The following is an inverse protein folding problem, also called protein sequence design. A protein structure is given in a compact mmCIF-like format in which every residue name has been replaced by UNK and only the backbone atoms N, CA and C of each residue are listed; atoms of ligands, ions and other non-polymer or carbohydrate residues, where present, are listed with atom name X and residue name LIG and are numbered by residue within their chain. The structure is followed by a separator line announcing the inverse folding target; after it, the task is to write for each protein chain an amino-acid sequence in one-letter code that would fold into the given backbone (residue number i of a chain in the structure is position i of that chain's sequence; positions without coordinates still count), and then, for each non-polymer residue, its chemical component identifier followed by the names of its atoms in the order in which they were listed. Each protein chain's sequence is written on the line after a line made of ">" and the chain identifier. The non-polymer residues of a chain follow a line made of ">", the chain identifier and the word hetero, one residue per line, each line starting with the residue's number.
data_IF_955076108546
#
_entry.id   IF_955076108546
#
_cell.length_a   1.000
_cell.length_b   1.000
_cell.length_c   1.000
_cell.angle_alpha   90.00
_cell.angle_beta   90.00
_cell.angle_gamma   90.00
#
_symmetry.space_group_name_H-M   'P 1'
#
loop_
_entity.id
_entity.type
_entity.pdbx_description
1 polymer ?
#
# COMPACT_ATOMS: atom_id res chain seq x y z
N UNK A 1 16.04 4.93 -13.83
CA UNK A 1 17.84 3.91 -14.22
C UNK A 1 18.97 4.99 -14.57
N UNK A 2 20.50 4.15 -13.70
CA UNK A 2 21.26 5.06 -14.26
C UNK A 2 22.62 3.40 -14.68
N UNK A 3 22.64 3.21 -15.73
CA UNK A 3 23.01 2.16 -16.04
C UNK A 3 24.52 2.06 -16.00
N UNK A 4 25.40 2.97 -15.87
CA UNK A 4 26.71 3.76 -15.97
C UNK A 4 27.43 3.13 -14.37
N UNK A 5 26.16 3.33 -13.25
CA UNK A 5 26.45 2.89 -12.29
C UNK A 5 25.71 1.60 -11.23
N UNK A 6 25.17 1.00 -12.40
CA UNK A 6 24.72 -0.78 -12.17
C UNK A 6 23.23 -0.13 -10.81
N UNK A 7 23.10 1.06 -10.93
CA UNK A 7 21.29 1.76 -10.50
C UNK A 7 19.98 1.05 -11.43
N UNK A 8 19.25 -0.02 -11.18
CA UNK A 8 18.30 -0.46 -12.03
C UNK A 8 17.41 0.91 -11.80
N UNK A 9 16.03 0.83 -12.71
CA UNK A 9 14.70 1.73 -12.54
C UNK A 9 14.02 1.21 -11.36
N UNK A 10 13.87 2.52 -10.51
CA UNK A 10 12.91 2.14 -9.25
C UNK A 10 11.19 2.88 -9.97
N UNK A 11 10.60 1.73 -9.98
CA UNK A 11 9.14 1.94 -10.11
C UNK A 11 8.79 3.15 -8.73
N UNK A 12 7.91 4.09 -8.98
CA UNK A 12 7.50 4.72 -7.46
C UNK A 12 5.70 4.65 -8.01
N UNK A 13 5.17 4.22 -7.20
CA UNK A 13 3.56 4.52 -7.29
C UNK A 13 2.84 3.05 -7.01
N UNK A 14 2.65 2.05 -6.12
CA UNK A 14 1.51 1.22 -6.13
C UNK A 14 1.30 1.20 -4.93
N UNK A 15 -0.83 1.29 -5.26
CA UNK A 15 -1.76 1.60 -4.07
C UNK A 15 -2.11 1.01 -2.82
N UNK A 16 -1.95 1.24 -1.74
CA UNK A 16 -2.12 0.06 -0.67
C UNK A 16 -3.23 0.62 0.47
N UNK A 17 -4.27 1.58 0.17
CA UNK A 17 -5.17 2.38 0.76
C UNK A 17 -5.35 1.56 2.40
N UNK A 18 -6.31 0.36 1.35
CA UNK A 18 -6.65 -0.74 2.20
C UNK A 18 -6.50 -2.11 1.52
N UNK A 19 -5.20 -2.35 1.68
CA UNK A 19 -4.78 -3.44 0.65
C UNK A 19 -4.30 -2.85 -0.73
N UNK A 20 -3.64 -4.34 -1.21
CA UNK A 20 -3.36 -4.02 -2.81
C UNK A 20 -4.26 -3.91 -3.50
N UNK A 21 -3.57 -2.46 -4.81
CA UNK A 21 -4.73 -2.19 -5.29
C UNK A 21 -3.91 -3.01 -6.80
N UNK A 22 -4.81 -3.02 -7.82
CA UNK A 22 -4.44 -2.48 -9.42
C UNK A 22 -3.21 -3.96 -9.52
N UNK A 23 -2.67 -4.62 -9.01
CA UNK A 23 -1.97 -5.61 -8.62
C UNK A 23 -2.19 -7.18 -9.30
N UNK A 24 -3.77 -7.69 -8.97
CA UNK A 24 -4.23 -8.38 -9.66
C UNK A 24 -5.25 -8.79 -7.91
N UNK A 25 -5.60 -9.52 -8.18
CA UNK A 25 -6.22 -10.53 -6.28
C UNK A 25 -5.34 -10.11 -5.61
N UNK A 26 -5.82 -9.55 -4.50
CA UNK A 26 -5.23 -9.40 -3.33
C UNK A 26 -6.68 -9.19 -1.97
N UNK A 27 -5.88 -9.29 -0.96
CA UNK A 27 -6.96 -8.95 0.30
C UNK A 27 -7.34 -7.43 0.59
N UNK A 28 -8.55 -7.06 0.48
CA UNK A 28 -9.50 -6.13 0.70
C UNK A 28 -9.64 -5.99 1.90
N UNK A 29 -9.09 -5.32 2.74
CA UNK A 29 -9.29 -4.73 3.84
C UNK A 29 -10.50 -3.64 4.08
N UNK A 30 -11.03 -3.24 5.28
CA UNK A 30 -12.05 -2.26 5.92
C UNK A 30 -11.18 -1.19 5.81
N UNK A 31 -11.92 -0.09 4.96
CA UNK A 31 -11.44 1.34 4.56
C UNK A 31 -10.91 2.10 6.07
N UNK A 32 -9.97 3.32 5.92
CA UNK A 32 -9.36 3.68 7.30
C UNK A 32 -10.22 3.98 7.61
N UNK A 33 -11.28 4.73 7.93
CA UNK A 33 -12.24 5.45 8.76
C UNK A 33 -12.84 4.29 9.49
N UNK A 34 -13.23 3.00 8.78
CA UNK A 34 -13.84 1.91 9.32
C UNK A 34 -12.96 1.20 10.44
N UNK A 35 -11.63 1.09 9.71
CA UNK A 35 -10.61 0.31 10.66
C UNK A 35 -10.38 1.18 12.19
N UNK A 36 -10.31 2.49 12.08
CA UNK A 36 -9.92 3.65 12.90
C UNK A 36 -10.96 3.54 13.79
N UNK A 37 -12.64 2.46 14.07
CA UNK A 37 -13.75 2.58 14.48
C UNK A 37 -13.39 1.42 15.64
N UNK A 38 -11.92 0.76 15.28
CA UNK A 38 -11.76 -0.38 16.14
C UNK A 38 -10.78 -0.36 17.57
N UNK A 39 -10.12 1.16 17.50
CA UNK A 39 -9.07 1.20 18.40
C UNK A 39 -8.05 0.53 18.53
N UNK A 40 -7.76 -0.43 17.88
CA UNK A 40 -7.10 -1.58 17.73
C UNK A 40 -5.78 -1.37 17.10
N UNK A 41 -4.79 -0.76 17.91
CA UNK A 41 -3.06 -0.41 17.05
C UNK A 41 -2.53 -1.82 16.91
N UNK A 42 -3.05 -3.04 17.84
CA UNK A 42 -1.97 -4.28 17.04
C UNK A 42 -2.82 -5.01 15.95
N UNK A 43 -4.43 -4.57 15.66
CA UNK A 43 -4.65 -4.77 14.19
C UNK A 43 -4.40 -4.17 13.14
N UNK A 44 -3.79 -2.88 13.42
CA UNK A 44 -3.60 -2.04 12.25
C UNK A 44 -2.23 -2.25 11.79
N UNK A 45 -1.26 -2.48 12.70
CA UNK A 45 0.12 -3.34 12.75
C UNK A 45 0.34 -4.74 11.83
N UNK A 46 -1.02 -5.62 12.34
CA UNK A 46 -1.00 -6.56 11.48
C UNK A 46 -1.41 -6.42 10.07
N UNK A 47 -2.65 -5.74 9.70
CA UNK A 47 -3.22 -5.68 8.45
C UNK A 47 -1.95 -5.06 7.83
N UNK A 48 -1.28 -3.73 8.33
CA UNK A 48 -0.10 -2.87 6.96
C UNK A 48 1.17 -4.38 7.26
N UNK A 49 1.72 -5.67 8.33
CA UNK A 49 2.35 -6.25 7.49
C UNK A 49 1.72 -7.06 6.44
N UNK A 50 0.86 -7.60 6.62
CA UNK A 50 -0.22 -8.62 5.54
C UNK A 50 0.10 -7.77 3.93
N UNK A 51 -0.47 -6.71 4.39
CA UNK A 51 -0.48 -5.61 2.37
C UNK A 51 1.37 -5.58 2.32
N UNK A 52 1.72 -5.91 3.12
CA UNK A 52 3.50 -5.40 2.69
C UNK A 52 4.05 -6.32 2.41
N UNK A 53 3.54 -8.20 2.62
CA UNK A 53 3.58 -9.29 2.42
C UNK A 53 3.22 -9.14 0.53
N UNK A 54 2.07 -8.92 0.87
CA UNK A 54 1.39 -9.25 -0.56
C UNK A 54 2.14 -8.20 -1.61
N UNK A 55 2.46 -6.47 -1.29
CA UNK A 55 3.20 -5.77 -2.02
C UNK A 55 4.99 -6.68 -2.93
N UNK A 56 5.42 -7.26 -1.54
CA UNK A 56 6.45 -7.81 -1.74
C UNK A 56 6.20 -9.29 -2.87
N UNK A 57 5.28 -9.73 -2.66
CA UNK A 57 4.45 -10.56 -3.15
C UNK A 57 4.87 -10.60 -4.89
N UNK A 58 3.83 -8.92 -5.29
CA UNK A 58 3.89 -8.79 -6.68
C UNK A 58 5.37 -8.32 -7.10
N UNK A 59 5.37 -7.83 -6.48
CA UNK A 59 6.87 -7.17 -6.37
C UNK A 59 8.39 -8.19 -6.82
N UNK A 60 8.14 -9.60 -6.49
CA UNK A 60 8.68 -10.25 -6.83
C UNK A 60 8.30 -10.87 -8.15
N UNK A 61 6.88 -11.07 -8.47
CA UNK A 61 6.64 -11.59 -9.49
C UNK A 61 6.92 -10.61 -10.96
N UNK A 62 6.90 -9.45 -10.73
CA UNK A 62 7.00 -8.29 -11.67
C UNK A 62 7.91 -7.17 -11.06
N UNK A 63 9.45 -7.42 -10.58
CA UNK A 63 10.12 -6.07 -10.40
C UNK A 63 10.11 -4.98 -11.10
N UNK A 64 9.97 -5.01 -12.46
CA UNK A 64 9.86 -3.45 -13.28
C UNK A 64 8.31 -3.06 -13.44
N UNK A 65 7.32 -3.84 -13.13
CA UNK A 65 6.05 -3.45 -13.69
C UNK A 65 5.50 -2.77 -12.13
N UNK A 66 5.88 -3.44 -10.41
CA UNK A 66 5.06 -3.76 -9.50
C UNK A 66 6.44 -2.72 -8.70
N UNK A 67 5.92 -1.63 -7.74
CA UNK A 67 6.44 -0.71 -6.84
C UNK A 67 7.12 -1.29 -5.19
N UNK A 68 7.63 -1.19 -4.84
CA UNK A 68 7.42 -1.59 -3.16
C UNK A 68 7.65 -0.16 -2.53
N UNK A 69 7.22 1.08 -3.04
CA UNK A 69 6.83 2.43 -3.11
C UNK A 69 5.65 2.57 -3.02
N UNK A 70 4.51 2.20 -1.96
CA UNK A 70 3.55 2.57 -1.88
C UNK A 70 2.42 3.76 -1.46
N UNK A 71 1.21 4.34 -1.96
CA UNK A 71 1.09 5.52 -1.73
C UNK A 71 -0.05 5.41 -0.74
N UNK A 72 0.75 5.27 0.47
CA UNK A 72 -0.48 5.08 1.93
C UNK A 72 0.45 5.14 3.24
N UNK A 73 -0.15 5.27 3.91
CA UNK A 73 -1.74 6.14 4.49
C UNK A 73 -2.21 6.80 3.66
N UNK A 74 -3.84 7.27 3.81
CA UNK A 74 -4.38 8.51 4.08
C UNK A 74 -4.34 8.78 5.35
N UNK A 75 -3.54 9.81 5.94
CA UNK A 75 -3.95 10.45 7.05
C UNK A 75 -4.16 12.13 7.63
N UNK A 76 -4.68 12.12 6.76
CA UNK A 76 -6.21 13.29 6.64
C UNK A 76 -6.86 13.60 7.23
N UNK A 77 -7.17 14.57 7.59
CA UNK A 77 -8.61 14.44 8.77
C UNK A 77 -9.89 14.47 8.18
N UNK A 78 -11.14 13.98 7.90
CA UNK A 78 -11.87 14.01 7.17
C UNK A 78 -12.55 14.85 8.02
N UNK A 79 -11.89 16.56 8.28
CA UNK A 79 -12.54 17.86 8.80
C UNK A 79 -13.62 18.19 8.03
N UNK A 80 -14.08 18.08 6.62
CA UNK A 80 -15.26 18.39 6.07
C UNK A 80 -15.78 17.42 5.75
N UNK A 81 -16.94 17.02 6.29
CA UNK A 81 -17.79 16.02 6.41
C UNK A 81 -17.99 15.40 4.61
N UNK A 82 -17.94 16.86 3.60
CA UNK A 82 -18.73 16.40 2.98
C UNK A 82 -17.27 16.05 1.75
N UNK A 83 -16.35 15.42 2.23
CA UNK A 83 -15.35 15.45 1.56
C UNK A 83 -15.35 13.89 1.12
N UNK A 84 -15.33 13.01 0.07
CA UNK A 84 -15.16 11.09 -0.68
C UNK A 84 -14.28 11.27 -1.23
#
# INVERSE_FOLDING_TARGET
>A
AIPRLGIPAFKTGTEALHGVAWLGEATVFPQAVGLAHTWDRSLIKQIGSAVGDEVRGFHHLDPAANGVNVWAPVVDLLRDPRWG
#
